data_IF_389393160835
#
_entry.id   IF_389393160835
#
_cell.length_a   1.000
_cell.length_b   1.000
_cell.length_c   1.000
_cell.angle_alpha   90.00
_cell.angle_beta   90.00
_cell.angle_gamma   90.00
#
_symmetry.space_group_name_H-M   'P 1'
#
loop_
_entity.id
_entity.type
_entity.pdbx_description
1 polymer ?
#
# COMPACT_ATOMS: atom_id res chain seq x y z
N UNK A 1 52.93 7.21 -4.34
CA UNK A 1 52.97 5.93 -4.75
C UNK A 1 52.31 4.71 -3.33
N UNK A 2 51.28 4.67 -2.99
CA UNK A 2 51.37 3.44 -1.74
C UNK A 2 51.13 2.42 -2.48
N UNK A 3 51.83 1.62 -2.04
CA UNK A 3 51.41 0.50 -2.49
C UNK A 3 50.40 -0.43 -1.00
N UNK A 4 49.36 -0.59 -1.19
CA UNK A 4 48.74 -1.50 0.26
C UNK A 4 49.40 -2.72 -0.50
N UNK A 5 49.44 -3.78 0.73
CA UNK A 5 49.66 -5.17 0.24
C UNK A 5 48.57 -5.72 0.52
N UNK A 6 47.94 -6.38 -0.55
CA UNK A 6 46.40 -7.63 -0.63
C UNK A 6 47.24 -8.41 0.48
N UNK A 7 46.28 -8.72 1.78
CA UNK A 7 46.49 -9.26 2.88
C UNK A 7 46.62 -8.95 4.50
N UNK A 8 47.06 -7.62 4.34
CA UNK A 8 47.19 -6.92 5.71
C UNK A 8 45.42 -7.40 6.39
N UNK A 9 45.44 -6.92 7.78
CA UNK A 9 44.11 -7.12 8.67
C UNK A 9 43.56 -5.63 8.33
N UNK A 10 44.31 -4.99 8.28
CA UNK A 10 44.06 -3.85 7.60
C UNK A 10 42.93 -3.41 6.29
N UNK A 11 43.54 -3.80 5.15
CA UNK A 11 42.83 -4.13 4.25
C UNK A 11 41.43 -4.69 3.94
N UNK A 12 41.58 -6.11 5.02
CA UNK A 12 40.46 -6.89 4.58
C UNK A 12 39.73 -6.19 5.72
N UNK A 13 39.42 -4.96 6.91
CA UNK A 13 38.67 -4.61 7.26
C UNK A 13 37.67 -3.20 6.75
N UNK A 14 39.12 -2.96 6.01
CA UNK A 14 38.04 -1.48 5.14
C UNK A 14 37.39 -2.36 4.18
N UNK A 15 37.76 -3.23 3.30
CA UNK A 15 36.99 -4.24 2.60
C UNK A 15 35.80 -4.77 2.67
N UNK A 16 35.71 -5.16 3.96
CA UNK A 16 34.57 -5.62 4.71
C UNK A 16 33.75 -4.16 4.78
N UNK A 17 33.78 -2.91 5.57
CA UNK A 17 33.33 -2.00 6.08
C UNK A 17 33.00 -1.58 4.69
N UNK A 18 33.52 -1.21 3.37
CA UNK A 18 32.94 -1.33 2.11
C UNK A 18 32.30 -1.76 1.10
N UNK A 19 32.02 -3.29 1.61
CA UNK A 19 31.09 -4.58 1.40
C UNK A 19 29.97 -4.33 2.06
N UNK A 20 29.73 -3.95 3.43
CA UNK A 20 28.65 -3.64 3.96
C UNK A 20 27.85 -2.26 3.82
N UNK A 21 29.04 -1.15 3.66
CA UNK A 21 28.17 -0.25 3.19
C UNK A 21 27.60 -0.02 1.50
N UNK A 22 27.80 -0.66 1.09
CA UNK A 22 27.21 -0.99 -0.35
C UNK A 22 26.41 -2.16 -0.69
N UNK A 23 26.06 -2.88 0.85
CA UNK A 23 25.08 -3.81 0.26
C UNK A 23 24.04 -2.95 1.21
N UNK A 24 24.21 -2.08 2.21
CA UNK A 24 22.97 -1.06 3.24
C UNK A 24 22.58 -0.31 1.88
N UNK A 25 23.36 0.69 1.32
CA UNK A 25 23.08 1.29 0.15
C UNK A 25 22.32 0.86 -1.07
N UNK A 26 22.53 -0.88 -1.68
CA UNK A 26 21.27 -1.22 -2.33
C UNK A 26 20.33 -1.42 -2.15
N UNK A 27 20.07 -1.80 -0.69
CA UNK A 27 19.08 -2.35 0.24
C UNK A 27 18.26 -0.75 0.40
N UNK A 28 18.64 0.15 0.60
CA UNK A 28 18.19 1.35 1.26
C UNK A 28 17.59 1.98 -0.26
N UNK A 29 17.94 1.88 -1.90
CA UNK A 29 17.60 1.91 -2.76
C UNK A 29 16.66 0.85 -3.39
N UNK A 30 16.34 0.01 -2.83
CA UNK A 30 15.15 -1.27 -3.22
C UNK A 30 14.07 -0.71 -2.43
N UNK A 31 14.55 -0.42 -1.14
CA UNK A 31 13.42 0.12 -0.19
C UNK A 31 12.63 1.66 -0.65
N UNK A 32 13.63 2.18 -1.21
CA UNK A 32 12.96 3.95 -1.76
C UNK A 32 12.37 3.64 -2.98
N UNK A 33 12.37 2.84 -4.16
CA UNK A 33 11.64 1.99 -5.12
C UNK A 33 10.84 1.66 -4.95
N UNK A 34 10.52 0.54 -3.73
CA UNK A 34 9.13 -0.05 -3.13
C UNK A 34 8.12 0.65 -2.76
N UNK A 35 8.92 1.84 -1.75
CA UNK A 35 7.70 2.90 -1.47
C UNK A 35 7.47 3.79 -2.63
N UNK A 36 8.21 4.00 -3.43
CA UNK A 36 7.52 4.90 -4.63
C UNK A 36 6.74 4.16 -5.70
N UNK A 37 6.77 2.62 -5.87
CA UNK A 37 5.94 2.32 -6.61
C UNK A 37 4.63 1.75 -5.94
N UNK A 38 4.80 2.03 -4.46
CA UNK A 38 3.41 1.70 -3.38
C UNK A 38 2.74 3.07 -3.31
N UNK A 39 3.39 4.15 -3.49
CA UNK A 39 2.81 5.86 -3.75
C UNK A 39 2.12 5.95 -5.46
N UNK A 40 2.84 5.51 -5.68
CA UNK A 40 2.16 5.65 -7.53
C UNK A 40 0.50 5.11 -7.36
N UNK A 41 0.56 3.99 -6.61
CA UNK A 41 -0.76 2.68 -7.02
C UNK A 41 -1.19 3.92 -5.89
N UNK A 42 -1.59 5.01 -4.82
CA UNK A 42 -2.15 4.97 -4.25
C UNK A 42 -3.63 5.46 -4.30
N UNK A 43 -3.72 6.19 -5.94
CA UNK A 43 -5.50 6.41 -6.41
C UNK A 43 -6.07 5.39 -6.97
N UNK A 44 -5.01 4.48 -6.87
CA UNK A 44 -5.91 2.77 -7.52
C UNK A 44 -6.40 2.03 -5.69
N UNK A 45 -5.46 2.23 -4.68
CA UNK A 45 -5.66 1.88 -3.90
C UNK A 45 -7.07 2.49 -2.94
N UNK A 46 -7.42 3.88 -3.00
CA UNK A 46 -8.50 4.55 -2.26
C UNK A 46 -9.67 4.30 -3.25
N UNK A 47 -9.51 4.12 -4.55
CA UNK A 47 -10.70 3.73 -5.44
C UNK A 47 -11.09 2.01 -4.94
N UNK A 48 -10.13 1.18 -4.98
CA UNK A 48 -10.50 -0.25 -4.32
C UNK A 48 -11.04 -0.04 -3.36
N UNK A 49 -10.92 0.34 -2.78
CA UNK A 49 -11.98 0.97 -1.00
C UNK A 49 -13.10 1.21 -1.58
N UNK A 50 -13.40 1.74 -2.06
CA UNK A 50 -14.53 2.45 -2.22
C UNK A 50 -15.40 1.06 -3.00
N UNK A 51 -14.65 0.31 -4.59
CA UNK A 51 -15.27 -0.55 -4.44
C UNK A 51 -15.30 -1.76 -4.13
N UNK A 52 -14.91 -2.25 -3.15
CA UNK A 52 -15.27 -3.30 -1.99
C UNK A 52 -16.15 -2.83 -0.96
N UNK A 53 -15.94 -1.67 -1.07
CA UNK A 53 -17.45 -0.67 -0.10
C UNK A 53 -19.17 -1.49 -0.65
N UNK A 54 -18.83 -0.44 -1.91
CA UNK A 54 -20.43 -1.12 -2.32
C UNK A 54 -20.64 -1.98 -2.67
N UNK A 55 -19.90 -3.14 -3.22
CA UNK A 55 -19.97 -4.93 -3.03
C UNK A 55 -20.25 -5.29 -2.06
N UNK A 56 -19.80 -4.73 -0.95
CA UNK A 56 -20.47 -5.44 0.49
C UNK A 56 -21.25 -4.77 1.15
N UNK A 57 -22.11 -3.41 0.50
CA UNK A 57 -23.25 -2.67 0.56
C UNK A 57 -24.55 -3.79 -0.53
N UNK A 58 -23.53 -4.26 -1.58
CA UNK A 58 -24.90 -4.86 -2.84
C UNK A 58 -25.49 -6.14 -2.10
N UNK A 59 -24.07 -7.20 -1.97
CA UNK A 59 -24.64 -8.31 -0.60
C UNK A 59 -25.08 -8.20 0.22
N UNK A 60 -25.54 -7.36 0.91
CA UNK A 60 -26.15 -7.19 2.32
C UNK A 60 -27.74 -6.58 1.88
N UNK A 61 -27.94 -5.50 0.24
CA UNK A 61 -28.97 -5.63 0.07
C UNK A 61 -29.55 -7.05 -0.53
N UNK A 62 -28.60 -7.65 -0.62
CA UNK A 62 -28.98 -8.59 -2.05
C UNK A 62 -29.93 -9.54 -0.33
N UNK A 63 -28.87 -9.46 0.95
CA UNK A 63 -29.44 -10.67 1.91
C UNK A 63 -31.37 -9.89 2.40
N UNK A 64 -31.15 -8.62 2.37
CA UNK A 64 -32.02 -7.83 2.94
C UNK A 64 -33.42 -8.13 2.01
N UNK A 65 -33.35 -7.93 0.43
CA UNK A 65 -34.36 -8.77 -0.48
C UNK A 65 -35.17 -10.23 0.00
N UNK A 66 -34.18 -10.73 0.33
CA UNK A 66 -34.63 -12.68 0.57
C UNK A 66 -35.40 -12.37 2.03
N UNK A 67 -36.69 -11.56 1.77
CA UNK A 67 -37.47 -11.61 3.60
C UNK A 67 -38.23 -12.96 3.42
N UNK A 68 -38.01 -13.55 4.66
CA UNK A 68 -38.73 -14.80 5.22
C UNK A 68 -39.99 -15.55 4.51
N UNK A 69 -39.88 -16.42 3.23
CA UNK A 69 -40.53 -17.20 2.74
C UNK A 69 -41.09 -18.02 4.18
N UNK A 70 -42.31 -17.91 4.54
CA UNK A 70 -42.78 -18.96 5.86
C UNK A 70 -42.80 -19.73 5.64
N UNK A 71 -41.93 -20.71 5.98
CA UNK A 71 -41.85 -22.23 6.35
C UNK A 71 -43.37 -22.61 6.72
N UNK A 72 -44.38 -23.31 6.70
CA UNK A 72 -45.78 -23.97 6.98
C UNK A 72 -44.75 -25.60 7.30
N UNK A 73 -44.67 -25.36 8.21
CA UNK A 73 -44.22 -26.96 8.91
C UNK A 73 -44.84 -28.22 7.97
N UNK A 74 -44.37 -28.92 7.36
CA UNK A 74 -45.11 -30.17 6.85
C UNK A 74 -43.44 -31.12 7.46
N UNK A 75 -43.80 -31.92 8.29
CA UNK A 75 -43.14 -32.85 9.02
C UNK A 75 -42.79 -34.25 8.21
N UNK A 76 -41.70 -33.99 7.61
CA UNK A 76 -41.39 -35.16 6.57
C UNK A 76 -39.50 -35.33 7.13
N UNK A 77 -39.35 -36.70 8.14
CA UNK A 77 -37.90 -37.00 8.44
C UNK A 77 -37.09 -37.45 7.22
N UNK A 78 -36.94 -36.53 6.39
CA UNK A 78 -35.56 -36.90 5.18
C UNK A 78 -34.23 -36.29 5.64
N UNK A 79 -33.50 -37.12 5.92
CA UNK A 79 -31.73 -37.08 6.70
C UNK A 79 -31.18 -36.79 5.03
N UNK A 80 -31.43 -36.07 4.59
CA UNK A 80 -30.89 -35.41 3.02
C UNK A 80 -30.47 -33.96 3.21
N UNK A 81 -30.30 -32.92 4.57
CA UNK A 81 -30.44 -31.25 4.45
C UNK A 81 -28.74 -31.05 3.40
N UNK A 82 -28.86 -31.23 2.62
CA UNK A 82 -27.47 -30.01 1.96
C UNK A 82 -28.75 -29.36 1.09
N UNK A 83 -29.45 -28.70 1.84
CA UNK A 83 -30.33 -27.67 1.70
C UNK A 83 -29.47 -26.52 0.18
N UNK A 84 -29.87 -26.27 -1.09
CA UNK A 84 -29.19 -25.59 -2.24
C UNK A 84 -29.12 -24.42 -1.47
N UNK A 85 -30.43 -23.92 -0.60
CA UNK A 85 -30.12 -22.26 0.07
C UNK A 85 -28.95 -22.34 0.74
N UNK A 86 -28.92 -23.25 1.76
CA UNK A 86 -27.94 -23.47 3.18
C UNK A 86 -26.68 -22.73 2.22
N UNK A 87 -26.09 -24.05 0.98
CA UNK A 87 -25.03 -24.07 0.31
C UNK A 87 -24.55 -22.54 0.07
N UNK A 88 -25.54 -21.69 -0.90
CA UNK A 88 -25.90 -20.33 -1.59
C UNK A 88 -25.40 -19.37 0.07
N UNK A 89 -26.19 -19.37 1.10
CA UNK A 89 -26.29 -18.31 2.15
C UNK A 89 -24.54 -18.66 2.48
N UNK A 90 -24.05 -19.89 2.50
CA UNK A 90 -23.02 -19.91 2.99
C UNK A 90 -21.62 -19.38 1.70
N UNK A 91 -21.83 -19.71 0.94
CA UNK A 91 -20.87 -19.08 -0.22
C UNK A 91 -21.09 -17.28 -0.42
N UNK A 92 -22.37 -16.96 -0.23
CA UNK A 92 -22.41 -15.48 0.00
C UNK A 92 -21.71 -15.15 1.16
N UNK A 93 -21.75 -15.86 2.30
CA UNK A 93 -21.08 -15.35 4.04
C UNK A 93 -19.42 -15.36 3.67
N UNK A 94 -18.86 -16.41 2.79
CA UNK A 94 -17.75 -16.59 2.57
C UNK A 94 -16.97 -15.23 1.49
N UNK A 95 -17.94 -15.24 0.87
CA UNK A 95 -17.34 -14.04 0.13
C UNK A 95 -17.56 -12.46 0.50
N UNK A 96 -18.41 -12.29 1.97
CA UNK A 96 -18.30 -10.88 1.90
C UNK A 96 -17.47 -10.93 2.93
N UNK A 97 -17.04 -12.28 4.09
CA UNK A 97 -15.29 -12.58 4.58
C UNK A 97 -14.53 -12.19 3.86
N UNK A 98 -14.57 -12.66 2.61
CA UNK A 98 -13.13 -12.04 1.73
C UNK A 98 -12.94 -10.76 1.70
N UNK A 99 -14.22 -10.37 1.20
CA UNK A 99 -13.97 -8.63 1.00
C UNK A 99 -13.81 -7.96 2.38
N UNK A 100 -14.30 -7.92 2.81
CA UNK A 100 -13.93 -7.57 4.19
C UNK A 100 -12.73 -7.41 4.66
N UNK A 101 -11.56 -8.57 4.64
CA UNK A 101 -10.59 -8.99 4.70
C UNK A 101 -9.98 -8.19 3.73
N UNK A 102 -10.21 -8.38 2.83
CA UNK A 102 -9.35 -7.49 1.66
C UNK A 102 -9.17 -5.89 1.83
N UNK A 103 -10.92 -5.39 2.47
CA UNK A 103 -10.68 -4.19 2.91
C UNK A 103 -9.81 -3.72 3.97
N UNK A 104 -9.90 -4.48 4.85
CA UNK A 104 -9.39 -4.29 6.14
C UNK A 104 -7.42 -4.02 5.86
N UNK A 105 -7.01 -4.76 4.86
CA UNK A 105 -5.98 -4.94 4.27
C UNK A 105 -5.50 -3.55 3.38
N UNK A 106 -6.32 -2.90 2.81
CA UNK A 106 -6.62 -1.57 1.63
C UNK A 106 -6.42 -0.51 3.34
N UNK A 107 -7.01 -0.57 3.80
CA UNK A 107 -7.38 0.73 4.65
C UNK A 107 -6.05 0.59 5.89
N UNK A 108 -5.55 -0.36 5.75
CA UNK A 108 -4.27 -0.38 6.73
C UNK A 108 -3.35 0.23 6.18
N UNK A 109 -3.18 -0.23 4.64
CA UNK A 109 -2.11 0.26 3.84
C UNK A 109 -2.12 1.81 3.51
N UNK A 110 -3.71 2.35 3.34
CA UNK A 110 -3.74 3.41 3.02
C UNK A 110 -3.28 4.42 4.07
N UNK A 111 -3.98 4.01 5.39
CA UNK A 111 -3.53 4.29 6.80
C UNK A 111 -2.00 5.09 7.14
N UNK A 112 -1.11 4.01 6.89
CA UNK A 112 -0.02 3.47 6.73
C UNK A 112 0.88 4.85 5.94
N UNK A 113 -0.10 5.03 4.52
CA UNK A 113 0.81 5.77 3.76
C UNK A 113 0.15 7.43 4.45
N UNK A 114 -0.99 7.52 4.68
CA UNK A 114 -1.68 8.85 5.35
C UNK A 114 -0.52 9.27 6.44
N UNK A 115 -0.05 8.27 7.77
CA UNK A 115 0.43 8.49 8.59
C UNK A 115 1.94 9.05 7.75
N UNK A 116 2.61 8.29 6.70
CA UNK A 116 3.73 8.61 6.17
C UNK A 116 3.91 9.99 5.76
N UNK A 117 3.01 10.57 4.95
CA UNK A 117 2.52 12.15 4.39
C UNK A 117 2.51 12.58 5.67
N UNK A 118 1.59 12.51 6.50
CA UNK A 118 1.86 13.23 7.86
C UNK A 118 2.92 13.57 8.94
N UNK A 119 3.71 12.55 8.51
CA UNK A 119 5.34 12.88 8.88
C UNK A 119 6.24 13.47 8.10
N UNK A 120 6.15 14.02 7.11
CA UNK A 120 6.52 14.89 6.32
C UNK A 120 6.16 16.44 6.93
N UNK A 121 7.38 17.48 6.92
CA UNK A 121 7.20 18.73 6.70
C UNK A 121 7.79 19.35 5.45
N UNK A 122 6.85 20.64 5.57
CA UNK A 122 7.19 21.90 4.35
C UNK A 122 7.60 21.10 3.08
N UNK A 123 8.38 21.48 2.36
CA UNK A 123 8.23 21.50 1.00
C UNK A 123 8.18 19.76 0.46
N UNK A 124 8.94 18.91 1.49
CA UNK A 124 9.29 17.48 1.48
C UNK A 124 7.21 16.81 1.19
N UNK A 125 7.02 17.25 2.13
CA UNK A 125 5.56 17.09 2.14
C UNK A 125 4.61 17.45 1.29
N UNK A 126 4.40 18.99 0.34
CA UNK A 126 4.19 19.39 -0.43
C UNK A 126 4.70 18.81 -1.93
N UNK A 127 5.61 18.10 -2.32
CA UNK A 127 6.23 17.48 -3.12
C UNK A 127 5.59 16.03 -3.53
N UNK A 128 5.26 15.40 -2.26
CA UNK A 128 4.50 14.29 -2.11
C UNK A 128 3.12 14.08 -2.31
N UNK A 129 2.56 14.91 -1.40
CA UNK A 129 0.93 15.63 -1.74
C UNK A 129 0.81 16.05 -3.48
N UNK A 130 1.50 16.64 -4.06
CA UNK A 130 1.21 16.96 -5.20
C UNK A 130 1.56 15.52 -6.42
N UNK A 131 2.88 14.99 -5.99
CA UNK A 131 3.06 13.93 -6.97
C UNK A 131 1.72 12.95 -7.05
N UNK A 132 1.93 12.18 -5.94
CA UNK A 132 1.72 11.13 -5.39
C UNK A 132 -0.22 10.56 -5.08
N UNK A 133 -0.49 11.82 -3.99
CA UNK A 133 -1.72 12.22 -3.39
C UNK A 133 -3.17 12.66 -4.13
N UNK A 134 -2.67 13.82 -4.63
CA UNK A 134 -3.51 14.29 -5.50
C UNK A 134 -4.05 13.62 -6.57
N UNK A 135 -5.33 13.82 -6.76
CA UNK A 135 -6.42 13.38 -8.09
C UNK A 135 -5.62 14.13 -9.25
N UNK A 136 -4.93 14.73 -9.59
CA UNK A 136 -4.08 15.54 -10.70
C UNK A 136 -2.65 14.95 -10.76
N UNK A 137 -2.86 14.07 -11.78
CA UNK A 137 -1.55 13.91 -12.51
C UNK A 137 -0.33 15.15 -12.73
N UNK A 138 0.13 15.64 -12.02
CA UNK A 138 0.95 16.83 -12.10
C UNK A 138 2.27 16.42 -12.62
N UNK A 139 2.55 17.09 -13.57
CA UNK A 139 3.97 17.35 -13.77
C UNK A 139 4.96 17.83 -13.42
N UNK A 140 6.10 17.20 -12.88
CA UNK A 140 7.27 17.76 -12.29
C UNK A 140 7.66 19.20 -12.47
N UNK A 141 7.56 20.21 -13.82
CA UNK A 141 7.58 21.62 -14.14
C UNK A 141 6.55 22.02 -13.36
N UNK A 142 5.06 21.52 -13.28
CA UNK A 142 4.43 22.43 -12.06
C UNK A 142 4.31 22.50 -10.80
N UNK A 143 5.18 21.16 -10.31
CA UNK A 143 5.15 20.87 -9.26
C UNK A 143 6.60 22.13 -8.84
N UNK A 144 7.62 21.90 -9.15
CA UNK A 144 8.69 22.81 -9.41
C UNK A 144 8.31 24.35 -9.10
N UNK A 145 7.68 24.45 -9.66
CA UNK A 145 6.49 26.01 -9.94
C UNK A 145 5.84 26.28 -8.98
N UNK A 146 5.13 25.47 -8.41
CA UNK A 146 4.36 25.17 -6.90
C UNK A 146 5.06 25.68 -6.17
N UNK A 147 6.03 24.67 -5.91
CA UNK A 147 7.01 24.90 -4.45
C UNK A 147 8.36 25.85 -4.60
N UNK A 148 8.50 26.40 -5.98
CA UNK A 148 9.40 27.74 -6.02
C UNK A 148 11.13 26.84 -5.77
N UNK A 149 11.18 25.72 -6.48
CA UNK A 149 12.25 25.21 -6.37
C UNK A 149 12.59 24.33 -8.27
N UNK A 150 13.65 24.31 -8.57
CA UNK A 150 14.29 23.42 -10.17
C UNK A 150 13.65 22.27 -9.81
N UNK A 151 13.12 21.43 -11.14
CA UNK A 151 12.19 20.47 -11.69
C UNK A 151 13.71 19.50 -11.08
N UNK A 152 15.32 19.38 -11.45
CA UNK A 152 16.26 19.19 -11.32
C UNK A 152 15.76 18.43 -9.70
N UNK A 153 16.15 19.54 -8.77
CA UNK A 153 15.93 19.67 -7.21
C UNK A 153 15.25 18.98 -6.93
N UNK A 154 13.67 19.21 -6.93
CA UNK A 154 12.42 18.33 -6.40
C UNK A 154 12.71 16.68 -7.11
N UNK A 155 13.20 16.46 -7.96
CA UNK A 155 13.46 15.04 -8.37
C UNK A 155 14.59 14.21 -8.15
N UNK A 156 15.64 15.04 -8.17
CA UNK A 156 16.80 14.10 -7.25
C UNK A 156 17.24 14.52 -6.19
N UNK A 157 16.56 15.61 -5.34
CA UNK A 157 17.20 16.12 -3.72
C UNK A 157 15.81 15.83 -2.81
N UNK A 158 14.59 16.25 -3.10
CA UNK A 158 13.84 16.41 -2.36
C UNK A 158 12.96 15.09 -2.23
N UNK A 159 12.12 14.56 -3.59
CA UNK A 159 11.65 13.29 -3.96
C UNK A 159 12.45 12.26 -3.19
N UNK A 160 14.08 11.91 -3.00
CA UNK A 160 14.67 11.03 -2.79
C UNK A 160 14.33 11.29 -0.92
N UNK A 161 14.99 12.14 -0.48
CA UNK A 161 15.03 12.66 0.87
C UNK A 161 13.78 12.44 1.83
N UNK A 162 12.47 12.82 0.90
CA UNK A 162 11.03 12.10 1.40
C UNK A 162 10.63 10.74 1.41
N UNK A 163 10.92 10.31 0.45
CA UNK A 163 10.84 8.64 0.44
C UNK A 163 11.30 7.88 1.29
N UNK A 164 12.82 8.59 1.24
CA UNK A 164 13.80 7.85 2.43
C UNK A 164 13.09 7.97 3.97
N UNK A 165 12.52 9.40 4.33
CA UNK A 165 11.91 9.38 5.83
C UNK A 165 10.70 8.10 5.49
N UNK A 166 10.05 8.38 4.62
CA UNK A 166 8.67 7.29 4.86
C UNK A 166 8.97 5.49 4.71
N UNK A 167 9.80 5.36 4.52
CA UNK A 167 10.01 4.14 4.57
C UNK A 167 9.95 3.29 5.79
N UNK A 168 9.95 4.24 6.73
CA UNK A 168 10.20 2.93 8.01
C UNK A 168 8.26 2.98 8.64
N UNK A 169 7.63 3.81 7.93
CA UNK A 169 5.88 4.24 8.23
C UNK A 169 5.10 2.85 7.16
N UNK A 170 6.15 2.98 5.66
CA UNK A 170 5.26 1.99 5.31
C UNK A 170 5.81 0.71 4.72
N UNK A 171 6.95 0.64 5.21
CA UNK A 171 7.45 -1.12 5.13
C UNK A 171 7.87 -1.94 6.32
N UNK A 172 8.02 -1.02 7.61
CA UNK A 172 7.75 -1.60 8.76
C UNK A 172 6.71 -1.27 9.73
#
# INVERSE_FOLDING_TARGET
>A
MILFFKGSKLYNFIYREVQGESKLFNKTKEEIKEVENILEGYGDLVEDIELIKDKIEELEEEYRGCGAIGYEETSGVTNKFNSSVENEIMVKENRKRELISKLRECERLKKRIDKAVNSLTGVDREVIELKYINKRLIGWKEIAYTVDYSESHCRKRIKPRALKHMIKFILY
#
